data_IF_890847390626
#
_entry.id   IF_890847390626
#
_cell.length_a   1.000
_cell.length_b   1.000
_cell.length_c   1.000
_cell.angle_alpha   90.00
_cell.angle_beta   90.00
_cell.angle_gamma   90.00
#
_symmetry.space_group_name_H-M   'P 1'
#
loop_
_entity.id
_entity.type
_entity.pdbx_description
1 polymer ?
#
# COMPACT_ATOMS: atom_id res chain seq x y z
N UNK A 1 -22.63 10.14 2.25
CA UNK A 1 -21.88 8.90 1.19
C UNK A 1 -22.92 9.25 -0.20
N UNK A 2 -22.28 9.41 -1.15
CA UNK A 2 -22.47 9.12 -2.70
C UNK A 2 -22.56 7.91 -3.49
N UNK A 3 -23.78 7.59 -3.27
CA UNK A 3 -24.61 6.32 -3.70
C UNK A 3 -24.42 6.65 -5.68
N UNK A 4 -23.14 6.40 -5.96
CA UNK A 4 -23.09 6.50 -7.31
C UNK A 4 -23.19 5.12 -7.88
N UNK A 5 -23.82 5.62 -9.17
CA UNK A 5 -24.12 4.36 -10.12
C UNK A 5 -23.67 3.33 -10.28
N UNK A 6 -24.35 2.44 -11.15
CA UNK A 6 -23.57 0.70 -10.78
C UNK A 6 -21.95 0.59 -11.21
N UNK A 7 -21.76 0.51 -10.14
CA UNK A 7 -20.05 -0.30 -10.56
C UNK A 7 -20.26 -1.94 -11.01
N UNK A 8 -19.31 -2.23 -11.26
CA UNK A 8 -19.30 -3.47 -11.80
C UNK A 8 -18.66 -3.98 -10.22
N UNK A 9 -19.63 -5.42 -9.94
CA UNK A 9 -19.55 -6.14 -9.03
C UNK A 9 -17.81 -6.76 -8.92
N UNK A 10 -17.42 -7.14 -7.96
CA UNK A 10 -16.02 -7.92 -7.39
C UNK A 10 -16.34 -9.14 -7.21
N UNK A 11 -15.76 -9.93 -7.39
CA UNK A 11 -15.48 -11.59 -6.92
C UNK A 11 -16.64 -11.74 -5.89
N UNK A 12 -18.26 -12.07 -7.29
CA UNK A 12 -19.09 -12.20 -6.57
C UNK A 12 -19.89 -10.94 -5.30
N UNK A 13 -19.50 -9.70 -5.56
CA UNK A 13 -20.12 -9.02 -4.55
C UNK A 13 -20.89 -7.94 -5.54
N UNK A 14 -21.62 -7.05 -5.01
CA UNK A 14 -22.07 -5.65 -5.23
C UNK A 14 -21.63 -4.58 -4.54
N UNK A 15 -21.06 -3.49 -5.01
CA UNK A 15 -20.37 -2.41 -4.31
C UNK A 15 -21.55 -1.86 -4.11
N UNK A 16 -21.99 -1.20 -2.50
CA UNK A 16 -23.34 -0.68 -2.10
C UNK A 16 -22.65 1.14 -1.72
N UNK A 17 -21.54 1.05 -1.44
CA UNK A 17 -20.97 2.51 -1.03
C UNK A 17 -19.39 2.29 -0.83
N UNK A 18 -18.86 3.73 -1.64
CA UNK A 18 -17.22 4.18 -2.24
C UNK A 18 -17.19 5.45 -1.22
N UNK A 19 -16.26 5.13 -0.74
CA UNK A 19 -15.48 6.45 0.01
C UNK A 19 -13.95 6.02 -0.02
N UNK A 20 -13.94 7.15 -1.17
CA UNK A 20 -12.47 7.60 -1.97
C UNK A 20 -11.97 6.00 -2.34
N UNK A 21 -11.02 5.53 -2.18
CA UNK A 21 -10.43 4.21 -2.37
C UNK A 21 -10.69 2.97 -1.91
N UNK A 22 -11.87 3.09 -0.53
CA UNK A 22 -12.74 2.19 -0.30
C UNK A 22 -13.68 2.00 -0.79
N UNK A 23 -14.38 0.50 -0.41
CA UNK A 23 -15.29 0.31 -0.99
C UNK A 23 -16.34 -0.54 0.14
N UNK A 24 -17.66 -0.67 0.03
CA UNK A 24 -18.36 -1.25 1.04
C UNK A 24 -18.85 -2.10 -0.36
N UNK A 25 -18.78 -3.63 0.45
CA UNK A 25 -19.53 -4.48 -0.62
C UNK A 25 -20.46 -5.34 0.16
N UNK A 26 -21.48 -5.79 -0.94
CA UNK A 26 -22.93 -6.96 -0.14
C UNK A 26 -22.44 -8.29 -1.02
N UNK A 27 -22.52 -9.45 -0.37
CA UNK A 27 -22.67 -10.55 -1.75
C UNK A 27 -23.75 -10.78 -2.47
N UNK A 28 -23.30 -11.22 -4.05
CA UNK A 28 -24.46 -11.88 -4.50
C UNK A 28 -24.33 -12.93 -5.61
N UNK A 29 -25.34 -13.25 -5.63
CA UNK A 29 -25.50 -14.85 -6.36
C UNK A 29 -24.85 -15.59 -5.21
N UNK A 30 -23.50 -16.65 -5.60
CA UNK A 30 -23.54 -17.41 -4.55
C UNK A 30 -22.35 -17.35 -3.93
N UNK A 31 -22.23 -16.13 -3.49
CA UNK A 31 -21.60 -15.60 -2.27
C UNK A 31 -22.42 -15.89 -0.85
N UNK A 32 -22.03 -17.68 0.12
CA UNK A 32 -23.25 -17.05 0.69
C UNK A 32 -22.92 -16.47 2.45
N UNK A 33 -23.20 -15.86 2.83
CA UNK A 33 -22.80 -14.92 4.11
C UNK A 33 -23.80 -13.74 4.50
N UNK A 34 -24.20 -13.68 5.28
CA UNK A 34 -25.09 -12.56 5.76
C UNK A 34 -24.32 -11.31 5.92
N UNK A 35 -24.01 -10.28 5.70
CA UNK A 35 -22.90 -9.33 5.92
C UNK A 35 -22.52 -8.20 4.65
N UNK A 36 -21.40 -7.64 5.14
CA UNK A 36 -21.29 -6.33 4.23
C UNK A 36 -19.32 -6.56 4.48
N UNK A 37 -18.41 -7.02 3.40
CA UNK A 37 -17.50 -6.90 3.31
C UNK A 37 -16.35 -5.31 3.05
N UNK A 38 -15.71 -4.75 3.66
CA UNK A 38 -14.76 -3.66 2.76
C UNK A 38 -13.89 -3.60 2.95
N UNK A 39 -13.21 -3.29 1.55
CA UNK A 39 -12.33 -3.30 0.57
C UNK A 39 -11.27 -2.23 0.85
N UNK A 40 -9.89 -2.52 1.42
CA UNK A 40 -9.71 -0.95 1.19
C UNK A 40 -8.63 -1.16 1.21
N UNK A 41 -8.12 -0.69 -0.73
CA UNK A 41 -7.03 -0.99 -1.66
C UNK A 41 -5.34 0.15 -0.44
N UNK A 42 -4.85 -0.16 -1.36
CA UNK A 42 -3.74 0.47 -0.60
C UNK A 42 -3.38 1.56 -0.53
N UNK A 43 -4.39 2.23 -1.51
CA UNK A 43 -4.76 3.99 -1.33
C UNK A 43 -6.02 4.06 -0.59
N UNK A 44 -6.48 2.87 -0.17
CA UNK A 44 -7.93 3.46 0.42
C UNK A 44 -7.67 3.15 2.06
N UNK A 45 -6.42 2.24 2.17
CA UNK A 45 -5.57 2.82 3.58
C UNK A 45 -5.12 4.09 3.62
N UNK A 46 -4.01 4.24 2.57
CA UNK A 46 -3.74 5.81 2.70
C UNK A 46 -4.53 7.03 2.87
N UNK A 47 -6.14 7.01 2.21
CA UNK A 47 -7.16 7.73 2.42
C UNK A 47 -7.85 7.82 3.95
N UNK A 48 -7.67 6.30 4.51
CA UNK A 48 -8.05 6.02 6.04
C UNK A 48 -7.00 6.97 6.84
N UNK A 49 -5.39 6.86 6.70
CA UNK A 49 -4.74 7.41 7.81
C UNK A 49 -5.14 8.54 7.77
N UNK A 50 -5.64 9.60 7.19
CA UNK A 50 -6.39 11.41 7.32
C UNK A 50 -6.95 11.12 8.27
N UNK A 51 -8.77 9.94 8.35
CA UNK A 51 -9.65 9.90 9.42
C UNK A 51 -8.58 9.57 11.25
N UNK A 52 -8.08 8.50 10.85
CA UNK A 52 -7.02 7.98 11.63
C UNK A 52 -6.47 8.71 12.60
N UNK A 53 -5.63 10.09 12.14
CA UNK A 53 -5.12 11.03 12.20
C UNK A 53 -6.32 12.17 12.72
N UNK A 54 -6.97 12.28 12.42
CA UNK A 54 -8.05 13.29 12.68
C UNK A 54 -8.72 13.16 13.79
N UNK A 55 -8.92 11.85 14.29
CA UNK A 55 -9.74 11.24 15.23
C UNK A 55 -8.41 11.01 16.27
N UNK A 56 -7.20 10.93 16.08
CA UNK A 56 -5.99 10.67 17.30
C UNK A 56 -5.94 9.03 17.43
N UNK A 57 -6.54 8.63 16.66
CA UNK A 57 -6.66 6.79 16.67
C UNK A 57 -4.97 6.32 15.24
N UNK A 58 -4.57 5.26 15.76
CA UNK A 58 -3.30 4.50 15.07
C UNK A 58 -4.82 3.08 14.21
N UNK A 59 -3.80 2.81 13.70
CA UNK A 59 -4.24 1.62 12.88
C UNK A 59 -4.68 0.46 13.69
N UNK A 60 -3.56 0.24 15.25
CA UNK A 60 -3.97 -0.76 16.06
C UNK A 60 -5.34 -0.11 16.85
N UNK A 61 -5.56 0.84 17.00
CA UNK A 61 -6.78 1.34 17.67
C UNK A 61 -8.20 0.94 16.87
N UNK A 62 -8.41 1.22 15.38
CA UNK A 62 -8.71 1.03 14.45
C UNK A 62 -8.91 -0.67 13.99
N UNK A 63 -8.24 -2.08 14.65
CA UNK A 63 -8.27 -3.15 14.07
C UNK A 63 -8.86 -3.73 16.06
N UNK A 64 -8.62 -2.63 17.01
CA UNK A 64 -9.32 -3.18 17.87
C UNK A 64 -10.52 -2.82 18.04
N UNK A 65 -10.94 -2.10 17.76
CA UNK A 65 -12.54 -1.43 17.51
C UNK A 65 -13.26 -2.34 16.60
N UNK A 66 -12.58 -2.66 15.74
CA UNK A 66 -12.86 -3.93 14.48
C UNK A 66 -13.12 -5.07 15.47
N UNK A 67 -12.55 -5.39 15.95
CA UNK A 67 -12.59 -6.51 17.04
C UNK A 67 -13.89 -6.68 17.64
N UNK A 68 -14.16 -5.58 18.30
CA UNK A 68 -15.36 -5.78 18.89
C UNK A 68 -17.12 -6.19 18.29
N UNK A 69 -16.45 -6.14 17.17
CA UNK A 69 -18.17 -6.86 16.00
C UNK A 69 -18.06 -8.39 15.64
N UNK A 70 -18.62 -9.10 14.73
CA UNK A 70 -18.67 -10.20 14.44
C UNK A 70 -18.16 -10.27 12.60
N UNK A 71 -16.50 -9.99 13.06
CA UNK A 71 -16.21 -9.81 11.63
C UNK A 71 -14.86 -11.00 11.29
N UNK A 72 -14.52 -11.00 10.21
CA UNK A 72 -13.55 -12.16 9.77
C UNK A 72 -12.30 -10.84 9.00
N UNK A 73 -11.10 -11.56 9.09
CA UNK A 73 -10.13 -11.19 8.20
C UNK A 73 -9.87 -11.69 7.14
N UNK A 74 -10.39 -11.60 5.97
CA UNK A 74 -10.25 -12.66 4.71
C UNK A 74 -9.09 -12.03 4.14
N UNK A 75 -8.46 -11.05 4.51
CA UNK A 75 -7.27 -10.75 3.77
C UNK A 75 -6.70 -9.27 4.43
N UNK A 76 -5.34 -9.60 4.62
CA UNK A 76 -4.50 -8.16 5.16
C UNK A 76 -3.09 -8.41 4.64
N UNK A 77 -3.08 -7.38 4.24
CA UNK A 77 -1.27 -6.65 3.52
C UNK A 77 -0.69 -6.46 4.52
N UNK A 78 0.98 -6.80 4.91
CA UNK A 78 1.92 -6.07 5.47
C UNK A 78 2.98 -5.39 4.20
N UNK A 79 3.33 -3.92 4.05
CA UNK A 79 4.38 -3.43 3.14
C UNK A 79 5.68 -3.04 4.36
N UNK A 80 6.40 -3.38 3.48
CA UNK A 80 7.84 -2.88 3.60
C UNK A 80 7.94 -2.11 2.70
N UNK A 81 8.46 0.14 3.05
CA UNK A 81 9.07 0.23 2.02
C UNK A 81 10.36 0.58 1.70
N UNK A 82 11.31 -0.27 1.36
CA UNK A 82 12.49 0.05 1.41
C UNK A 82 13.26 0.92 -0.14
N UNK A 83 13.78 2.67 0.89
CA UNK A 83 13.86 3.53 0.41
C UNK A 83 15.34 3.53 0.22
N UNK A 84 16.64 2.28 0.67
CA UNK A 84 17.79 2.75 0.74
C UNK A 84 17.80 1.24 0.11
N UNK A 85 18.14 0.97 -1.06
CA UNK A 85 18.11 -0.53 -2.17
C UNK A 85 18.42 -1.55 -1.55
N UNK A 86 18.67 -1.96 -0.43
CA UNK A 86 19.77 -3.66 0.15
C UNK A 86 19.54 -4.70 -0.90
N UNK A 87 18.20 -4.47 -1.79
CA UNK A 87 18.08 -5.52 -2.61
C UNK A 87 17.74 -4.54 -4.01
N UNK A 88 18.28 -5.43 -4.94
CA UNK A 88 18.48 -5.51 -6.52
C UNK A 88 17.02 -6.40 -6.77
N UNK A 89 16.32 -5.77 -7.00
CA UNK A 89 14.89 -7.13 -7.52
C UNK A 89 15.90 -8.18 -8.55
N UNK A 90 15.98 -7.35 -9.82
CA UNK A 90 16.78 -8.33 -10.80
C UNK A 90 17.68 -9.52 -10.06
N UNK A 91 18.93 -8.79 -8.90
CA UNK A 91 19.41 -10.22 -8.70
C UNK A 91 18.79 -10.80 -7.74
N UNK A 92 17.57 -10.37 -7.05
CA UNK A 92 17.12 -11.88 -5.97
C UNK A 92 15.95 -12.27 -7.48
N UNK A 93 16.11 -12.03 -9.08
CA UNK A 93 15.05 -13.05 -9.71
C UNK A 93 16.46 -13.69 -10.28
N UNK A 94 17.61 -12.90 -10.51
CA UNK A 94 18.80 -14.17 -11.11
C UNK A 94 19.17 -15.23 -9.78
N UNK A 95 19.35 -14.70 -8.86
CA UNK A 95 19.73 -15.96 -7.25
C UNK A 95 18.60 -16.91 -7.54
N UNK A 96 17.41 -16.93 -7.41
CA UNK A 96 16.16 -17.43 -7.59
C UNK A 96 16.06 -18.63 -8.67
N UNK A 97 16.74 -18.22 -9.76
CA UNK A 97 16.50 -18.95 -11.27
C UNK A 97 17.54 -19.75 -11.22
N UNK A 98 18.89 -19.30 -10.52
CA UNK A 98 19.82 -20.57 -10.46
C UNK A 98 19.77 -21.33 -9.11
N UNK A 99 18.99 -21.19 -8.28
CA UNK A 99 18.42 -22.06 -6.86
C UNK A 99 18.86 -21.83 -5.64
N UNK A 100 19.61 -20.23 -5.56
CA UNK A 100 20.38 -19.47 -4.37
C UNK A 100 18.86 -18.75 -3.57
N UNK A 101 17.65 -19.89 -3.63
CA UNK A 101 16.87 -19.05 -2.46
C UNK A 101 16.62 -20.54 -1.82
N UNK A 102 16.23 -20.39 -0.61
CA UNK A 102 15.63 -21.55 0.39
C UNK A 102 14.58 -20.79 0.94
N UNK A 103 13.57 -21.44 0.51
CA UNK A 103 11.88 -21.23 1.18
C UNK A 103 11.14 -22.65 0.75
N UNK A 104 9.87 -22.71 1.71
CA UNK A 104 9.41 -23.63 1.59
C UNK A 104 8.00 -22.99 0.44
N UNK A 105 7.93 -22.18 0.01
CA UNK A 105 7.01 -21.13 -0.88
C UNK A 105 7.31 -22.28 -2.36
N UNK A 106 6.28 -22.89 -2.90
CA UNK A 106 7.17 -23.55 -4.17
C UNK A 106 6.68 -22.76 -5.18
N UNK A 107 5.43 -21.96 -5.42
CA UNK A 107 5.15 -21.31 -6.53
C UNK A 107 5.79 -20.11 -6.74
N UNK A 108 6.42 -20.08 -7.75
CA UNK A 108 7.29 -18.45 -8.11
C UNK A 108 6.99 -18.52 -9.05
N UNK A 109 6.99 -16.74 -9.73
CA UNK A 109 6.44 -16.18 -10.62
C UNK A 109 7.24 -15.15 -10.62
N UNK A 110 7.62 -14.28 -11.79
CA UNK A 110 8.51 -13.23 -11.93
C UNK A 110 8.24 -12.22 -13.34
N UNK A 111 7.83 -10.90 -13.08
CA UNK A 111 7.98 -10.23 -14.46
C UNK A 111 8.99 -9.16 -14.10
N UNK A 112 9.47 -9.49 -15.03
CA UNK A 112 10.69 -8.15 -15.45
C UNK A 112 9.54 -7.55 -16.91
N UNK A 113 9.86 -6.24 -17.14
CA UNK A 113 9.16 -5.59 -18.20
C UNK A 113 10.07 -4.08 -18.94
N UNK A 114 10.44 -3.92 -19.89
CA UNK A 114 11.31 -3.06 -20.56
C UNK A 114 10.91 -2.70 -21.66
N UNK A 115 11.59 -1.68 -22.62
CA UNK A 115 11.66 -1.20 -23.47
C UNK A 115 13.01 -1.33 -24.36
N UNK A 116 12.69 -2.16 -26.22
CA UNK A 116 13.94 -2.11 -26.54
C UNK A 116 14.32 -1.01 -27.24
N UNK A 117 15.03 -0.31 -27.02
CA UNK A 117 15.61 0.81 -27.74
C UNK A 117 16.92 0.42 -28.93
N UNK A 118 16.94 1.36 -29.89
CA UNK A 118 17.97 0.86 -30.80
C UNK A 118 19.16 -0.09 -30.35
N UNK A 119 19.67 0.43 -28.99
CA UNK A 119 21.04 -0.45 -29.09
C UNK A 119 21.03 -1.00 -27.30
N UNK A 120 19.90 -0.42 -26.47
CA UNK A 120 19.63 -0.95 -25.58
C UNK A 120 18.42 -1.43 -24.78
N UNK A 121 18.34 -2.31 -23.93
CA UNK A 121 16.86 -2.98 -23.25
C UNK A 121 16.78 -1.95 -22.15
N UNK A 122 16.16 -0.35 -22.04
CA UNK A 122 15.70 -0.28 -20.81
C UNK A 122 14.84 -0.66 -20.24
N UNK A 123 15.17 -0.99 -19.07
CA UNK A 123 14.62 -1.80 -17.63
C UNK A 123 13.25 -0.68 -17.29
N UNK A 124 11.64 -1.10 -17.15
CA UNK A 124 10.83 -0.46 -16.32
C UNK A 124 10.40 -1.27 -15.20
N UNK A 125 11.42 -1.87 -14.49
CA UNK A 125 10.53 -2.18 -13.20
C UNK A 125 10.60 -3.97 -13.11
N UNK A 126 11.44 -4.51 -12.24
CA UNK A 126 10.84 -5.59 -12.19
C UNK A 126 9.98 -5.74 -10.30
N UNK A 127 9.54 -7.53 -10.57
CA UNK A 127 8.59 -7.63 -9.59
C UNK A 127 9.16 -9.60 -9.23
N UNK A 128 9.45 -10.06 -8.17
CA UNK A 128 9.36 -11.59 -7.85
C UNK A 128 8.20 -12.04 -6.90
N UNK A 129 7.57 -13.15 -7.52
CA UNK A 129 6.71 -13.36 -6.40
C UNK A 129 6.78 -15.07 -5.42
N UNK A 130 6.84 -15.32 -4.68
CA UNK A 130 6.51 -16.27 -3.74
C UNK A 130 5.99 -16.86 -3.24
N UNK A 131 5.33 -17.57 -3.67
CA UNK A 131 3.89 -18.32 -3.52
C UNK A 131 2.82 -17.92 -4.06
N UNK A 132 1.71 -19.11 -4.21
CA UNK A 132 0.50 -19.02 -4.97
C UNK A 132 -0.28 -17.39 -5.05
N UNK A 133 -1.02 -17.10 -5.49
CA UNK A 133 -1.81 -16.17 -5.45
C UNK A 133 -2.92 -16.64 -4.25
N UNK A 134 -3.91 -17.70 -4.45
CA UNK A 134 -4.89 -18.62 -3.85
C UNK A 134 -4.25 -19.11 -2.12
N UNK A 135 -2.35 -19.17 -2.22
CA UNK A 135 -2.27 -19.33 -0.43
C UNK A 135 -2.60 -18.14 0.23
N UNK A 136 -2.18 -18.97 1.67
CA UNK A 136 -2.69 -18.44 2.80
C UNK A 136 -1.74 -16.86 2.94
N UNK A 137 -0.33 -17.04 2.29
CA UNK A 137 0.50 -16.11 2.03
C UNK A 137 1.28 -16.32 1.12
N UNK A 138 1.84 -14.94 0.58
CA UNK A 138 2.18 -14.80 -0.28
C UNK A 138 3.06 -13.74 -0.24
N UNK A 139 4.52 -13.47 -0.70
CA UNK A 139 5.67 -12.62 -0.44
C UNK A 139 5.55 -11.76 -2.07
N UNK A 140 5.50 -10.49 -1.97
CA UNK A 140 5.96 -10.09 -3.22
C UNK A 140 7.08 -9.39 -3.34
N UNK A 141 8.10 -8.93 -4.29
CA UNK A 141 9.26 -8.20 -4.04
C UNK A 141 9.12 -7.03 -5.48
N UNK A 142 9.14 -5.77 -5.15
CA UNK A 142 8.76 -4.96 -6.38
C UNK A 142 9.66 -3.76 -6.84
N UNK A 143 9.76 -3.24 -7.60
CA UNK A 143 10.70 -1.88 -7.70
C UNK A 143 9.49 -0.90 -7.42
N UNK A 144 8.89 -0.29 -6.49
CA UNK A 144 8.07 0.92 -6.24
C UNK A 144 7.80 2.32 -7.29
N UNK A 145 9.24 2.47 -7.18
CA UNK A 145 8.72 4.17 -8.06
C UNK A 145 8.89 3.30 -10.02
N UNK A 146 9.11 2.14 -10.07
CA UNK A 146 9.04 2.21 -11.51
C UNK A 146 7.54 2.12 -11.76
N UNK A 147 6.96 0.93 -10.71
CA UNK A 147 5.23 1.31 -10.43
C UNK A 147 4.37 2.25 -10.56
N UNK A 148 4.94 2.93 -9.71
CA UNK A 148 4.12 4.46 -9.69
C UNK A 148 4.33 5.52 -10.61
N UNK A 149 6.06 5.29 -11.03
CA UNK A 149 5.83 6.13 -12.75
C UNK A 149 5.20 5.88 -13.65
N UNK A 150 5.20 4.15 -14.02
CA UNK A 150 4.49 3.48 -14.71
C UNK A 150 2.79 3.56 -14.86
N UNK A 151 2.52 3.80 -13.37
CA UNK A 151 0.96 3.96 -12.80
C UNK A 151 0.35 5.53 -13.45
N UNK A 152 1.10 6.47 -12.89
CA UNK A 152 1.01 8.16 -12.54
C UNK A 152 1.94 8.64 -13.23
N UNK A 153 2.36 8.42 -14.11
CA UNK A 153 3.62 9.62 -14.62
C UNK A 153 4.53 10.44 -13.85
N UNK A 154 4.73 9.86 -12.93
CA UNK A 154 5.69 10.55 -11.43
C UNK A 154 7.33 10.93 -11.61
N UNK A 155 7.42 11.49 -11.36
CA UNK A 155 9.19 11.16 -11.98
C UNK A 155 9.33 9.73 -10.85
N UNK A 156 10.18 9.23 -11.95
CA UNK A 156 11.22 8.44 -11.47
C UNK A 156 12.03 8.25 -10.33
N UNK A 157 11.50 7.43 -9.39
CA UNK A 157 12.51 6.71 -8.13
C UNK A 157 13.42 5.80 -8.11
N UNK A 158 14.31 5.35 -8.55
CA UNK A 158 14.66 3.87 -9.13
C UNK A 158 15.36 3.24 -7.79
N UNK A 159 15.63 4.28 -6.44
CA UNK A 159 15.84 3.48 -4.95
C UNK A 159 14.80 3.61 -4.22
N UNK A 160 13.27 3.07 -4.80
CA UNK A 160 12.40 2.96 -4.39
C UNK A 160 11.72 1.38 -4.41
N UNK A 161 11.93 0.21 -3.30
CA UNK A 161 11.41 -0.97 -3.17
C UNK A 161 10.37 -0.98 -2.53
N UNK A 162 9.53 -2.05 -2.75
CA UNK A 162 8.93 -2.37 -1.57
C UNK A 162 8.40 -4.05 -1.58
N UNK A 163 7.92 -4.35 -0.50
CA UNK A 163 8.42 -5.64 0.26
C UNK A 163 6.62 -6.38 0.61
N UNK A 164 5.77 -6.41 0.27
CA UNK A 164 4.87 -7.29 0.34
C UNK A 164 4.56 -8.40 1.24
N UNK A 165 3.99 -8.77 2.44
CA UNK A 165 3.37 -9.69 3.09
C UNK A 165 1.66 -9.90 2.62
N UNK A 166 1.08 -10.63 2.32
CA UNK A 166 -0.24 -11.12 1.52
C UNK A 166 -0.72 -11.72 2.41
N UNK A 167 -1.67 -11.86 3.39
CA UNK A 167 -1.68 -13.07 4.40
C UNK A 167 -3.62 -13.11 3.85
N UNK A 168 -3.81 -14.18 3.75
CA UNK A 168 -5.48 -14.38 3.79
C UNK A 168 -5.90 -15.21 4.91
N UNK A 169 -7.24 -15.55 4.78
CA UNK A 169 -8.01 -16.36 5.35
C UNK A 169 -7.39 -16.80 7.27
N UNK A 170 -7.08 -17.44 7.10
CA UNK A 170 -6.84 -17.67 9.14
C UNK A 170 -5.30 -17.53 9.23
N UNK A 171 -4.66 -16.95 8.31
CA UNK A 171 -3.05 -16.08 8.37
C UNK A 171 -3.33 -14.94 8.87
N UNK A 172 -4.45 -14.37 7.77
CA UNK A 172 -4.73 -12.61 7.93
C UNK A 172 -5.48 -12.13 9.21
N UNK A 173 -6.31 -13.44 9.73
CA UNK A 173 -6.79 -13.39 11.64
C UNK A 173 -5.80 -13.55 12.38
N UNK A 174 -4.56 -14.39 12.57
CA UNK A 174 -3.81 -14.70 13.25
C UNK A 174 -3.06 -13.48 13.32
N UNK A 175 -2.77 -12.78 12.27
CA UNK A 175 -1.61 -11.87 11.68
C UNK A 175 -2.01 -10.56 12.42
N UNK A 176 -3.48 -10.30 12.60
CA UNK A 176 -4.53 -9.17 12.88
C UNK A 176 -4.35 -9.43 14.52
N UNK A 177 -4.48 -10.43 15.07
CA UNK A 177 -4.50 -11.12 16.26
C UNK A 177 -2.83 -10.88 16.70
N UNK A 178 -1.66 -11.02 16.12
CA UNK A 178 -0.41 -10.71 16.16
C UNK A 178 -0.62 -9.34 16.67
N UNK A 179 -0.60 -8.35 15.72
CA UNK A 179 -0.30 -7.09 15.15
C UNK A 179 -1.25 -6.06 16.62
N UNK A 180 -2.12 -7.04 17.44
CA UNK A 180 -2.93 -6.11 18.25
C UNK A 180 -2.52 -6.88 19.81
N UNK A 181 -1.90 -7.83 19.64
CA UNK A 181 -0.94 -8.33 21.33
C UNK A 181 0.70 -7.26 21.27
N UNK A 182 1.02 -7.72 19.99
CA UNK A 182 2.85 -7.02 20.18
C UNK A 182 2.67 -5.57 19.83
N UNK A 183 1.68 -5.13 19.03
CA UNK A 183 1.90 -3.53 18.21
C UNK A 183 3.24 -2.87 17.95
N UNK A 184 3.55 -4.32 17.13
CA UNK A 184 4.62 -4.23 16.25
C UNK A 184 5.16 -4.87 14.57
N UNK A 185 4.20 -3.58 14.06
CA UNK A 185 4.28 -4.57 12.62
C UNK A 185 6.14 -4.73 12.04
N UNK A 186 6.83 -4.12 12.38
CA UNK A 186 7.67 -4.36 11.54
C UNK A 186 8.69 -5.63 12.20
N UNK A 187 8.85 -5.78 13.35
CA UNK A 187 9.08 -7.31 13.95
C UNK A 187 8.03 -8.37 13.47
N UNK A 188 6.94 -8.28 13.46
CA UNK A 188 6.10 -9.34 13.14
C UNK A 188 6.20 -9.64 11.31
N UNK A 189 6.35 -8.64 10.28
CA UNK A 189 6.41 -8.84 9.20
C UNK A 189 8.21 -9.45 8.74
N UNK A 190 8.91 -9.17 9.42
CA UNK A 190 10.33 -9.84 9.80
C UNK A 190 10.66 -10.94 10.07
N UNK A 191 9.97 -11.46 11.50
CA UNK A 191 9.96 -12.88 11.74
C UNK A 191 9.35 -13.29 10.39
N UNK A 192 7.97 -12.93 9.85
CA UNK A 192 7.37 -13.77 8.59
C UNK A 192 8.31 -13.96 7.95
N UNK A 193 8.91 -13.04 7.20
CA UNK A 193 9.76 -13.01 6.09
C UNK A 193 10.97 -13.93 6.45
N UNK A 194 11.81 -13.77 7.62
CA UNK A 194 13.33 -14.66 7.70
C UNK A 194 12.45 -16.26 8.24
N UNK A 195 11.33 -16.34 8.80
CA UNK A 195 11.13 -17.76 8.97
C UNK A 195 10.61 -18.57 7.42
N UNK A 196 10.47 -17.86 6.52
CA UNK A 196 9.64 -18.12 4.96
C UNK A 196 11.06 -18.02 4.34
N UNK A 197 12.03 -17.28 4.25
CA UNK A 197 12.87 -16.85 2.65
C UNK A 197 14.29 -16.67 3.29
N UNK A 198 15.30 -17.32 2.90
CA UNK A 198 16.72 -17.25 2.68
C UNK A 198 17.29 -17.24 1.39
N UNK A 199 17.52 -15.93 0.78
CA UNK A 199 18.56 -16.03 -0.46
C UNK A 199 20.03 -16.40 0.05
N UNK A 200 20.57 -17.19 -0.45
CA UNK A 200 22.05 -17.48 -0.62
C UNK A 200 22.88 -17.23 -1.64
N UNK A 201 24.30 -17.28 -0.96
CA UNK A 201 25.16 -16.77 -1.66
C UNK A 201 25.81 -18.39 -2.32
N UNK A 202 26.38 -17.95 -3.52
CA UNK A 202 27.16 -19.55 -4.04
C UNK A 202 28.34 -19.48 -3.24
N UNK A 203 28.90 -20.44 -2.59
CA UNK A 203 30.04 -20.62 -2.12
C UNK A 203 31.28 -20.93 -2.90
N UNK A 204 32.01 -20.22 -2.93
CA UNK A 204 33.37 -20.34 -4.34
C UNK A 204 34.33 -21.58 -4.02
N UNK A 205 34.90 -21.86 -2.51
CA UNK A 205 35.96 -22.50 -2.25
C UNK A 205 34.77 -23.84 -1.43
N UNK A 206 33.83 -24.38 -1.75
CA UNK A 206 33.11 -25.22 -1.85
C UNK A 206 32.63 -26.54 -2.13
N UNK A 207 32.87 -27.67 -2.11
CA UNK A 207 32.74 -28.96 -2.44
C UNK A 207 31.01 -29.36 -2.67
N UNK A 208 30.35 -28.49 -1.43
CA UNK A 208 29.08 -29.07 -0.69
C UNK A 208 27.78 -28.24 -1.88
N UNK A 209 27.07 -29.24 -1.87
CA UNK A 209 25.75 -29.23 -2.71
C UNK A 209 24.97 -29.17 -2.17
N UNK A 210 25.09 -28.96 -0.97
CA UNK A 210 23.83 -28.78 0.36
C UNK A 210 23.59 -27.48 0.42
N UNK A 211 22.69 -26.72 -0.25
CA UNK A 211 21.54 -25.82 0.19
C UNK A 211 21.73 -24.90 1.33
N UNK A 212 21.27 -25.64 2.33
CA UNK A 212 21.07 -25.79 3.69
C UNK A 212 22.25 -25.09 4.21
N UNK A 213 23.90 -25.28 3.90
CA UNK A 213 24.76 -24.76 4.15
C UNK A 213 25.40 -23.54 3.71
N UNK A 214 24.84 -23.38 2.50
CA UNK A 214 25.34 -21.66 1.46
C UNK A 214 25.22 -21.07 2.43
N UNK A 215 26.32 -20.13 2.57
CA UNK A 215 26.23 -18.29 3.59
C UNK A 215 24.82 -17.60 3.05
N UNK A 216 24.33 -17.05 3.80
CA UNK A 216 23.23 -15.89 3.80
C UNK A 216 23.48 -14.86 2.63
N UNK A 217 23.13 -14.42 1.27
CA UNK A 217 23.22 -13.24 0.93
C UNK A 217 23.36 -12.21 1.57
N UNK A 218 24.85 -11.37 1.42
CA UNK A 218 25.47 -10.46 2.24
C UNK A 218 23.86 -9.39 2.39
N UNK A 219 23.72 -8.93 1.09
CA UNK A 219 22.81 -7.68 1.07
C UNK A 219 20.98 -8.11 1.70
N UNK A 220 20.67 -10.04 1.80
CA UNK A 220 19.80 -10.06 2.43
C UNK A 220 19.78 -10.08 4.16
N UNK A 221 21.39 -10.44 4.22
CA UNK A 221 21.62 -10.55 5.95
C UNK A 221 21.68 -8.80 6.59
N UNK A 222 22.32 -8.21 5.41
CA UNK A 222 22.21 -6.42 6.21
C UNK A 222 20.81 -5.65 6.27
N UNK A 223 19.95 -6.28 5.63
CA UNK A 223 18.40 -5.86 5.27
C UNK A 223 17.77 -6.81 6.69
N UNK A 224 17.96 -7.55 6.55
CA UNK A 224 17.70 -8.57 8.02
C UNK A 224 17.95 -7.51 9.57
N UNK A 225 19.77 -6.86 9.38
CA UNK A 225 19.89 -6.65 10.81
C UNK A 225 19.50 -5.35 10.67
N UNK A 226 19.19 -4.50 9.80
CA UNK A 226 19.04 -2.88 9.62
C UNK A 226 17.18 -2.58 10.23
N UNK A 227 16.49 -4.02 9.94
CA UNK A 227 15.29 -3.39 9.99
C UNK A 227 14.95 -2.97 11.39
N UNK A 228 15.19 -3.59 12.31
CA UNK A 228 14.76 -3.29 13.59
C UNK A 228 15.69 -1.94 14.32
N UNK A 229 15.59 -1.02 13.00
CA UNK A 229 15.67 0.31 13.11
C UNK A 229 14.47 1.05 12.66
N UNK A 230 13.83 0.35 11.67
CA UNK A 230 13.06 0.61 10.54
C UNK A 230 11.66 1.23 11.44
N UNK A 231 11.77 2.56 11.44
CA UNK A 231 10.42 2.97 11.80
C UNK A 231 9.44 3.08 10.57
N UNK A 232 8.21 2.59 10.90
CA UNK A 232 7.22 2.49 10.27
C UNK A 232 6.87 4.32 10.25
N UNK A 233 7.00 4.43 9.15
CA UNK A 233 6.68 5.85 8.47
C UNK A 233 5.09 5.36 8.50
N UNK A 234 4.00 6.02 9.32
CA UNK A 234 2.63 5.27 9.58
C UNK A 234 2.23 7.43 9.25
N UNK A 235 3.34 8.10 8.70
CA UNK A 235 2.77 9.40 8.11
C UNK A 235 2.26 9.38 7.11
N UNK A 236 0.90 9.97 6.99
CA UNK A 236 0.04 9.86 5.94
C UNK A 236 1.16 10.56 4.66
N UNK A 237 0.87 9.87 3.26
CA UNK A 237 1.32 10.52 1.74
C UNK A 237 1.16 11.92 2.44
N UNK A 238 2.48 12.91 2.35
CA UNK A 238 1.87 14.33 2.47
C UNK A 238 1.34 14.46 0.96
N UNK A 239 0.04 15.07 0.82
CA UNK A 239 -0.99 15.35 -0.23
C UNK A 239 -0.70 16.78 -0.42
N UNK A 240 0.16 16.84 -2.15
CA UNK A 240 0.03 18.02 -2.85
C UNK A 240 -1.19 18.43 -3.09
N UNK A 241 -1.15 19.75 -2.99
CA UNK A 241 -2.04 21.19 -3.31
C UNK A 241 -2.75 20.18 -4.46
N UNK A 242 -2.37 19.75 -5.38
CA UNK A 242 -2.22 19.18 -6.40
C UNK A 242 -3.50 18.03 -6.40
N UNK A 243 -3.70 16.92 -5.73
CA UNK A 243 -3.44 15.95 -4.77
C UNK A 243 -5.05 16.09 -4.12
N UNK A 244 -4.65 17.57 -3.20
CA UNK A 244 -6.12 17.95 -2.78
C UNK A 244 -7.08 18.57 -3.54
N UNK A 245 -7.02 19.17 -5.11
CA UNK A 245 -7.86 19.86 -5.71
C UNK A 245 -8.55 18.44 -6.63
N UNK A 246 -7.52 17.33 -7.04
CA UNK A 246 -8.17 16.54 -8.31
C UNK A 246 -9.28 15.31 -6.79
N UNK A 247 -8.95 15.44 -5.53
CA UNK A 247 -9.77 14.79 -4.79
C UNK A 247 -11.15 15.95 -4.58
N UNK A 248 -10.65 17.16 -4.73
CA UNK A 248 -11.93 17.81 -4.58
C UNK A 248 -13.34 18.38 -5.53
N UNK A 249 -12.37 17.75 -6.91
CA UNK A 249 -12.69 17.84 -8.12
C UNK A 249 -13.99 16.94 -8.04
N UNK A 250 -13.45 15.50 -7.65
CA UNK A 250 -13.78 14.39 -8.35
C UNK A 250 -14.77 13.88 -7.16
N UNK A 251 -14.86 14.22 -5.95
CA UNK A 251 -15.54 13.94 -5.02
C UNK A 251 -16.43 14.35 -4.44
N UNK A 252 -16.39 16.31 -4.44
CA UNK A 252 -16.31 17.07 -3.36
C UNK A 252 -17.24 17.88 -4.42
N UNK A 253 -16.87 18.63 -5.66
CA UNK A 253 -17.49 19.44 -6.72
C UNK A 253 -18.82 18.95 -6.57
N UNK A 254 -19.77 17.80 -6.84
CA UNK A 254 -21.11 17.33 -7.47
C UNK A 254 -21.43 17.73 -6.30
N UNK A 255 -21.05 17.43 -5.09
CA UNK A 255 -22.20 17.89 -3.98
C UNK A 255 -21.74 19.45 -3.85
N UNK A 256 -21.23 19.72 -4.12
CA UNK A 256 -21.11 21.62 -3.87
C UNK A 256 -21.85 22.31 -4.95
N UNK A 257 -21.78 21.95 -6.05
CA UNK A 257 -22.76 22.06 -7.75
C UNK A 257 -24.31 21.72 -6.91
N UNK A 258 -24.95 20.69 -6.53
CA UNK A 258 -26.08 20.42 -5.60
C UNK A 258 -26.35 21.66 -4.95
N UNK A 259 -25.48 22.17 -4.35
CA UNK A 259 -26.00 22.73 -2.89
C UNK A 259 -25.97 24.22 -3.54
N UNK A 260 -24.97 24.33 -4.46
CA UNK A 260 -25.62 26.21 -5.25
C UNK A 260 -26.33 26.31 -6.28
N UNK A 261 -27.12 24.97 -6.43
CA UNK A 261 -28.40 24.80 -7.50
C UNK A 261 -29.33 25.33 -6.48
N UNK A 262 -29.35 24.58 -5.12
CA UNK A 262 -30.38 24.63 -4.21
C UNK A 262 -30.33 25.90 -3.69
N UNK A 263 -29.19 26.92 -3.15
CA UNK A 263 -29.33 27.72 -2.99
C UNK A 263 -29.91 29.39 -3.65
N UNK A 264 -29.84 28.39 -5.11
CA UNK A 264 -30.34 29.68 -5.83
C UNK A 264 -31.90 29.82 -6.03
N UNK A 265 -32.47 28.77 -5.52
CA UNK A 265 -33.99 28.47 -5.23
C UNK A 265 -34.57 29.14 -3.48
N UNK A 266 -33.62 28.69 -2.80
CA UNK A 266 -33.75 29.24 -1.54
C UNK A 266 -32.82 30.75 -0.94
N UNK A 267 -32.73 31.18 -2.11
CA UNK A 267 -32.01 32.58 -2.20
C UNK A 267 -30.71 32.62 -0.71
N UNK A 268 -30.36 31.51 -0.36
CA UNK A 268 -29.07 31.37 0.40
C UNK A 268 -28.01 30.75 -0.19
N UNK A 269 -26.81 31.13 0.19
CA UNK A 269 -25.63 31.05 -0.08
C UNK A 269 -25.14 29.72 0.70
N UNK A 270 -25.16 28.41 0.53
CA UNK A 270 -24.56 27.27 1.23
C UNK A 270 -23.40 26.93 1.47
N UNK A 271 -22.80 27.36 -0.08
CA UNK A 271 -21.47 26.96 -0.50
C UNK A 271 -20.48 28.03 0.59
N UNK A 272 -20.83 29.33 0.47
CA UNK A 272 -19.69 30.87 1.14
C UNK A 272 -20.70 30.48 2.98
N UNK A 273 -21.64 29.74 3.38
CA UNK A 273 -21.17 29.58 4.38
C UNK A 273 -20.49 28.22 4.90
N UNK A 274 -20.23 27.21 4.00
CA UNK A 274 -19.65 26.08 4.87
C UNK A 274 -18.40 26.45 4.47
N UNK A 275 -17.57 27.19 3.91
CA UNK A 275 -15.94 27.64 3.67
C UNK A 275 -15.88 28.74 5.06
N UNK A 276 -17.32 29.71 5.15
CA UNK A 276 -16.88 30.54 6.59
C UNK A 276 -16.91 29.72 7.84
N UNK A 277 -17.74 28.65 7.78
CA UNK A 277 -17.54 27.59 8.80
C UNK A 277 -16.35 26.72 8.95
N UNK A 278 -15.66 26.58 7.89
CA UNK A 278 -14.57 25.56 7.57
C UNK A 278 -13.37 26.09 8.00
N UNK A 279 -12.84 25.18 9.03
CA UNK A 279 -11.34 25.68 9.97
C UNK A 279 -10.37 24.74 8.77
N UNK A 280 -9.08 25.35 8.51
CA UNK A 280 -8.15 24.81 8.21
C UNK A 280 -7.60 23.58 9.50
N UNK A 281 -7.53 22.48 9.14
CA UNK A 281 -6.51 21.45 10.05
C UNK A 281 -5.14 21.63 9.76
N UNK A 282 -4.36 21.06 10.58
CA UNK A 282 -3.13 21.62 10.88
C UNK A 282 -2.22 21.30 9.30
N UNK A 283 -2.57 19.57 8.66
CA UNK A 283 -1.97 19.55 7.65
C UNK A 283 -2.52 20.51 6.58
N UNK A 284 -3.47 21.20 6.65
CA UNK A 284 -3.93 21.67 5.66
C UNK A 284 -3.48 23.37 5.42
N UNK A 285 -3.02 23.58 6.76
CA UNK A 285 -1.85 24.90 7.42
C UNK A 285 -0.77 24.98 6.41
N UNK A 286 -0.16 23.44 6.87
CA UNK A 286 0.99 23.18 6.27
C UNK A 286 1.33 23.62 4.78
N UNK A 287 0.59 22.87 4.10
CA UNK A 287 -0.09 22.98 2.87
C UNK A 287 -0.19 24.36 2.29
N UNK A 288 -0.77 25.27 2.59
CA UNK A 288 -0.69 26.80 2.54
C UNK A 288 0.63 27.30 2.46
N UNK A 289 1.13 27.03 3.74
CA UNK A 289 2.48 27.39 4.37
C UNK A 289 3.46 27.26 3.20
N UNK A 290 3.92 26.17 2.98
CA UNK A 290 4.80 25.55 1.75
C UNK A 290 3.98 26.30 0.63
N UNK A 291 3.31 26.11 0.16
CA UNK A 291 2.62 27.00 -0.87
C UNK A 291 3.34 28.20 -1.19
N UNK A 292 2.84 29.20 -0.46
CA UNK A 292 3.16 30.41 0.30
C UNK A 292 4.70 31.07 -0.14
N UNK A 293 5.32 29.92 0.68
CA UNK A 293 7.06 29.98 0.47
C UNK A 293 7.63 29.86 -0.76
N UNK A 294 6.89 28.49 -0.94
CA UNK A 294 7.31 28.46 -2.63
C UNK A 294 7.10 29.51 -3.81
N UNK A 295 5.88 30.19 -3.74
CA UNK A 295 5.48 31.21 -4.71
C UNK A 295 6.77 32.49 -4.21
N UNK A 296 7.18 32.88 -2.83
CA UNK A 296 8.01 33.84 -2.78
C UNK A 296 9.38 33.23 -3.36
N UNK A 297 9.87 32.27 -3.19
CA UNK A 297 10.86 32.02 -3.60
C UNK A 297 11.21 32.21 -5.14
N UNK A 298 10.11 31.62 -5.88
CA UNK A 298 10.48 31.79 -7.41
C UNK A 298 9.96 33.63 -8.02
N UNK A 299 9.57 34.62 -6.97
CA UNK A 299 9.96 35.77 -7.43
C UNK A 299 11.01 36.83 -7.21
N UNK A 300 11.92 35.84 -6.64
CA UNK A 300 13.24 36.00 -6.13
C UNK A 300 14.32 35.76 -7.10
N UNK A 301 14.25 34.94 -8.26
CA UNK A 301 14.98 34.45 -9.04
C UNK A 301 14.76 34.76 -10.54
#
# INVERSE_FOLDING_TARGET
>A
MTVTGYEKGIAGHEVVAIFANIKVLKPTGNAQYQGFQILMSGKGCRNYENFLQLNEETWFDFLNRVCQYHINFPRIDLAIDDRKPYLSIPDLIVRTKEGLLSTKLREIDFHDSGELKEEVFQSKGGSLYLGSSASNLRLVFYEKGYEQNKKYGTELDENWNRYELRFRQEMAVSVVQALLRYRDVAGLAMEVLNSKIRFLEKPTDSTTTRKRLYPTYQAWAELMKDIGKVKLTIQPQKKSLQKVWEWLEKYVAPSLKLFAEVGKIEQRDYIGNLVKNGEMNITQKQLYDDYIKARKLGEMG
#
